data_IF_637686040685
#
_entry.id   IF_637686040685
#
_cell.length_a   1.000
_cell.length_b   1.000
_cell.length_c   1.000
_cell.angle_alpha   90.00
_cell.angle_beta   90.00
_cell.angle_gamma   90.00
#
_symmetry.space_group_name_H-M   'P 1'
#
loop_
_entity.id
_entity.type
_entity.pdbx_description
1 polymer ?
#
# COMPACT_ATOMS: atom_id res chain seq x y z
N UNK A 1 -24.49 22.93 14.99
CA UNK A 1 -23.16 21.86 14.55
C UNK A 1 -23.49 21.47 13.17
N UNK A 2 -21.85 21.45 12.33
CA UNK A 2 -21.65 21.17 10.66
C UNK A 2 -22.11 19.88 11.00
N UNK A 3 -23.03 19.43 9.78
CA UNK A 3 -22.94 18.36 9.12
C UNK A 3 -21.86 17.48 9.50
N UNK A 4 -21.24 15.78 9.91
CA UNK A 4 -20.75 15.18 9.62
C UNK A 4 -20.03 15.08 8.26
N UNK A 5 -18.58 14.78 7.85
CA UNK A 5 -18.12 14.73 6.39
C UNK A 5 -18.63 13.68 5.86
N UNK A 6 -18.18 13.32 4.69
CA UNK A 6 -18.50 12.39 4.17
C UNK A 6 -17.48 11.13 3.69
N UNK A 7 -16.79 11.84 4.16
CA UNK A 7 -14.96 11.27 3.75
C UNK A 7 -14.11 12.22 4.37
N UNK A 8 -12.93 11.25 5.36
CA UNK A 8 -11.81 11.69 5.96
C UNK A 8 -10.56 11.63 4.59
N UNK A 9 -10.54 12.70 4.30
CA UNK A 9 -8.63 12.39 3.53
C UNK A 9 -7.52 12.54 4.44
N UNK A 10 -6.84 11.52 4.39
CA UNK A 10 -5.63 11.70 4.99
C UNK A 10 -4.09 11.63 3.86
N UNK A 11 -3.28 12.40 4.46
CA UNK A 11 -2.12 12.30 3.95
C UNK A 11 -1.04 12.50 5.06
N UNK A 12 -0.32 11.59 4.80
CA UNK A 12 1.14 11.51 5.71
C UNK A 12 2.30 12.32 5.42
N UNK A 13 3.20 12.82 5.55
CA UNK A 13 3.95 13.82 4.82
C UNK A 13 5.48 13.70 5.45
N UNK A 14 6.03 13.33 4.98
CA UNK A 14 7.37 13.34 5.76
C UNK A 14 8.44 13.72 4.59
N UNK A 15 9.03 15.28 4.76
CA UNK A 15 9.24 16.46 3.97
C UNK A 15 9.23 15.87 2.22
N UNK A 16 9.15 17.01 1.46
CA UNK A 16 8.70 17.36 0.43
C UNK A 16 7.55 17.87 -0.02
N UNK A 17 7.68 19.21 0.39
CA UNK A 17 7.06 20.15 0.69
C UNK A 17 6.48 20.65 -0.79
N UNK A 18 7.01 20.76 -1.68
CA UNK A 18 6.62 20.75 -2.86
C UNK A 18 5.35 20.00 -3.54
N UNK A 19 5.52 19.01 -3.56
CA UNK A 19 5.21 17.68 -3.71
C UNK A 19 3.91 17.29 -2.94
N UNK A 20 3.83 17.65 -1.84
CA UNK A 20 2.87 18.02 -0.85
C UNK A 20 1.82 19.15 -1.49
N UNK A 21 2.43 20.48 -1.42
CA UNK A 21 1.10 21.56 -1.99
C UNK A 21 0.59 20.48 -3.31
N UNK A 22 1.08 20.05 -4.07
CA UNK A 22 0.34 19.71 -5.45
C UNK A 22 -0.70 18.69 -5.33
N UNK A 23 -0.47 17.52 -3.95
CA UNK A 23 -1.18 16.68 -3.32
C UNK A 23 -2.45 17.51 -3.10
N UNK A 24 -2.15 18.45 -1.89
CA UNK A 24 -3.09 19.05 -1.19
C UNK A 24 -3.58 20.29 -2.17
N UNK A 25 -3.44 20.86 -3.18
CA UNK A 25 -4.27 21.72 -4.42
C UNK A 25 -5.11 20.46 -4.75
N UNK A 26 -4.80 19.13 -5.31
CA UNK A 26 -6.08 18.33 -5.89
C UNK A 26 -6.83 18.04 -5.56
N UNK A 27 -6.38 18.03 -3.71
CA UNK A 27 -7.76 17.35 -2.58
C UNK A 27 -8.65 18.39 -2.87
N UNK A 28 -8.23 19.59 -2.66
CA UNK A 28 -9.05 21.13 -2.34
C UNK A 28 -9.75 21.24 -3.53
N UNK A 29 -9.53 20.25 -5.02
CA UNK A 29 -10.20 20.39 -5.88
C UNK A 29 -11.22 19.37 -6.37
N UNK A 30 -11.76 18.54 -5.28
CA UNK A 30 -12.49 17.41 -6.19
C UNK A 30 -13.65 17.76 -5.95
N UNK A 31 -14.49 17.03 -6.28
CA UNK A 31 -16.27 17.27 -6.83
C UNK A 31 -17.02 16.97 -5.60
N UNK A 32 -16.21 15.91 -4.64
CA UNK A 32 -17.00 15.32 -3.70
C UNK A 32 -17.12 16.74 -2.69
N UNK A 33 -18.74 16.61 -1.87
CA UNK A 33 -19.30 17.43 -0.80
C UNK A 33 -18.66 16.67 0.26
N UNK A 34 -18.08 17.83 1.51
CA UNK A 34 -18.01 17.79 3.02
C UNK A 34 -16.89 16.49 3.25
N UNK A 35 -15.86 17.19 2.69
CA UNK A 35 -14.62 16.72 2.64
C UNK A 35 -13.73 16.95 4.20
N UNK A 36 -13.73 15.72 4.61
CA UNK A 36 -12.36 16.04 6.26
C UNK A 36 -11.19 16.01 5.58
N UNK A 37 -10.33 17.08 5.82
CA UNK A 37 -8.90 16.79 4.96
C UNK A 37 -7.98 16.70 6.53
N UNK A 38 -7.25 15.72 7.08
CA UNK A 38 -5.90 15.92 7.92
C UNK A 38 -4.90 15.31 7.19
N UNK A 39 -3.97 16.67 7.55
CA UNK A 39 -2.20 16.09 6.99
C UNK A 39 -1.89 15.87 8.80
N UNK A 40 -1.15 14.92 8.36
CA UNK A 40 0.03 14.46 9.40
C UNK A 40 1.53 14.49 8.94
N UNK A 41 1.95 15.92 9.53
CA UNK A 41 3.27 16.12 9.61
C UNK A 41 4.24 15.14 10.14
N UNK A 42 4.97 14.08 9.59
CA UNK A 42 5.79 13.18 10.54
C UNK A 42 6.98 13.56 10.62
N UNK A 43 7.27 14.74 11.49
CA UNK A 43 8.57 15.58 11.55
C UNK A 43 9.61 15.82 10.37
N UNK A 44 9.22 16.43 9.35
CA UNK A 44 9.84 17.74 8.73
C UNK A 44 10.71 18.36 8.86
N UNK A 45 11.37 18.76 8.06
CA UNK A 45 12.63 19.89 8.10
C UNK A 45 12.83 20.62 7.18
N UNK A 46 11.85 20.53 6.35
CA UNK A 46 11.45 21.01 5.38
C UNK A 46 10.59 22.52 4.90
N UNK A 47 9.86 22.72 5.57
CA UNK A 47 8.65 23.86 6.42
C UNK A 47 7.08 23.29 5.80
N UNK A 48 6.98 21.95 5.11
CA UNK A 48 5.70 21.74 5.29
C UNK A 48 5.32 21.86 6.18
N UNK A 49 5.43 21.66 7.53
CA UNK A 49 3.87 21.81 8.13
C UNK A 49 3.83 23.70 8.49
N UNK A 50 4.18 24.55 8.03
CA UNK A 50 4.27 26.03 7.85
C UNK A 50 3.51 26.16 6.91
N UNK A 51 3.77 25.46 5.66
CA UNK A 51 3.20 25.82 4.30
C UNK A 51 1.84 25.31 4.03
N UNK A 52 1.56 23.84 5.08
CA UNK A 52 0.12 23.21 5.52
C UNK A 52 -0.26 24.78 6.33
N UNK A 53 -0.36 24.92 7.15
CA UNK A 53 -0.91 26.12 8.19
C UNK A 53 -1.19 27.27 7.59
N UNK A 54 -0.16 27.72 6.12
CA UNK A 54 -0.20 29.03 5.65
C UNK A 54 -1.49 28.70 4.39
N UNK A 55 -1.29 27.78 3.98
CA UNK A 55 -1.80 27.45 2.71
C UNK A 55 -3.15 26.77 2.20
N UNK A 56 -2.98 25.95 3.13
CA UNK A 56 -4.39 24.95 3.80
C UNK A 56 -4.82 25.01 4.96
N UNK A 57 -5.45 26.67 5.36
CA UNK A 57 -5.91 26.27 6.50
C UNK A 57 -7.50 25.90 7.51
N UNK A 58 -7.87 25.26 6.14
CA UNK A 58 -8.89 23.84 5.91
C UNK A 58 -8.51 22.56 6.54
N UNK A 59 -7.48 22.90 6.05
CA UNK A 59 -6.57 21.35 6.67
C UNK A 59 -6.45 21.28 8.68
N UNK A 60 -6.80 20.05 8.76
CA UNK A 60 -6.77 19.53 10.25
C UNK A 60 -5.03 19.27 10.37
N UNK A 61 -4.02 19.36 10.86
CA UNK A 61 -2.67 19.34 10.50
C UNK A 61 -2.28 18.81 12.37
N UNK A 62 -1.97 17.60 12.28
CA UNK A 62 -1.14 16.63 13.37
C UNK A 62 0.40 16.86 13.22
N UNK A 63 1.03 17.29 13.65
CA UNK A 63 2.26 17.59 14.10
C UNK A 63 2.88 16.57 14.92
N UNK A 64 3.78 16.16 14.60
CA UNK A 64 4.35 14.83 14.90
C UNK A 64 5.91 15.12 15.96
N UNK A 65 6.10 14.56 16.44
CA UNK A 65 7.82 14.81 16.68
C UNK A 65 8.97 14.37 16.41
N UNK A 66 8.19 12.95 15.66
CA UNK A 66 9.25 11.78 15.55
C UNK A 66 8.54 11.33 14.09
N UNK A 67 9.31 10.96 12.83
CA UNK A 67 8.72 10.24 11.84
C UNK A 67 8.15 8.44 12.46
N UNK A 68 6.80 8.84 12.29
CA UNK A 68 6.11 7.83 12.94
C UNK A 68 6.31 6.53 11.74
N UNK A 69 6.59 6.45 10.43
CA UNK A 69 6.26 5.57 9.17
C UNK A 69 5.18 6.06 8.82
N UNK A 70 4.68 4.75 7.83
CA UNK A 70 3.25 5.01 7.33
C UNK A 70 1.93 4.48 8.40
N UNK A 71 2.34 3.33 9.11
CA UNK A 71 1.33 2.74 9.51
C UNK A 71 0.82 3.71 11.09
N UNK A 72 1.62 4.02 12.02
CA UNK A 72 1.20 4.47 12.63
C UNK A 72 0.99 6.26 12.54
N UNK A 73 1.60 6.73 11.46
CA UNK A 73 1.13 8.11 10.95
C UNK A 73 -0.46 8.66 10.67
N UNK A 74 -0.81 7.17 9.64
CA UNK A 74 -2.10 6.76 8.91
C UNK A 74 -3.27 6.51 10.75
N UNK A 75 -2.63 5.51 11.41
CA UNK A 75 -3.25 5.72 12.49
C UNK A 75 -3.70 6.19 13.36
N UNK A 76 -2.75 7.35 13.62
CA UNK A 76 -2.88 9.02 14.20
C UNK A 76 -3.77 9.70 13.64
N UNK A 77 -4.19 9.65 11.95
CA UNK A 77 -5.50 10.25 11.67
C UNK A 77 -6.60 9.76 12.33
N UNK A 78 -6.30 8.09 11.60
CA UNK A 78 -7.94 7.67 11.80
C UNK A 78 -8.67 7.56 12.84
N UNK A 79 -7.22 7.82 13.62
CA UNK A 79 -7.91 7.63 15.34
C UNK A 79 -9.23 8.64 15.36
N UNK A 80 -8.53 10.40 14.80
CA UNK A 80 -9.02 11.46 14.70
C UNK A 80 -10.26 11.88 13.67
N UNK A 81 -10.26 11.49 12.57
CA UNK A 81 -11.36 11.27 11.54
C UNK A 81 -12.88 10.91 11.66
N UNK A 82 -13.41 11.67 11.46
CA UNK A 82 -15.07 11.89 11.88
C UNK A 82 -15.58 10.82 10.14
N UNK A 83 -15.63 10.60 9.03
CA UNK A 83 -15.94 10.50 8.28
C UNK A 83 -16.14 8.93 8.41
N UNK A 84 -17.47 8.38 7.63
CA UNK A 84 -17.90 7.28 7.81
C UNK A 84 -16.54 6.41 6.54
N UNK A 85 -16.26 7.28 5.94
CA UNK A 85 -15.06 6.49 4.99
C UNK A 85 -13.84 7.40 5.20
N UNK A 86 -12.40 6.31 4.55
CA UNK A 86 -11.38 6.88 5.05
C UNK A 86 -10.33 6.81 3.60
N UNK A 87 -9.94 8.25 3.01
CA UNK A 87 -9.34 8.03 2.24
C UNK A 87 -7.54 8.24 2.60
N UNK A 88 -7.15 7.32 1.52
CA UNK A 88 -5.75 7.87 1.53
C UNK A 88 -5.11 8.33 0.56
N UNK A 89 -4.11 9.20 0.31
CA UNK A 89 -3.57 9.97 -0.96
C UNK A 89 -2.44 9.75 -0.05
N UNK A 90 -0.83 9.30 -1.09
CA UNK A 90 0.06 9.95 -0.71
C UNK A 90 0.76 11.05 -1.28
N UNK A 91 1.56 11.75 -0.19
CA UNK A 91 1.92 13.07 -0.54
C UNK A 91 2.72 13.50 -1.74
N UNK A 92 2.95 12.36 -2.65
CA UNK A 92 3.57 12.78 -4.24
C UNK A 92 2.69 12.21 -5.38
N UNK A 93 1.54 12.11 -4.68
CA UNK A 93 0.55 11.66 -5.81
C UNK A 93 -0.86 13.09 -5.87
N UNK A 94 -1.25 13.45 -6.86
CA UNK A 94 -2.08 13.73 -7.42
C UNK A 94 -3.46 13.13 -7.76
N UNK A 95 -4.71 13.48 -7.20
CA UNK A 95 -5.62 13.19 -7.80
C UNK A 95 -6.67 13.96 -8.61
N UNK A 96 -7.24 12.54 -9.37
CA UNK A 96 -8.15 13.70 -10.52
C UNK A 96 -9.50 14.49 -9.70
N UNK A 97 -10.24 15.50 -10.63
CA UNK A 97 -11.32 15.92 -9.77
C UNK A 97 -12.25 15.04 -9.30
N UNK A 98 -12.30 13.69 -10.03
CA UNK A 98 -13.65 13.08 -9.73
C UNK A 98 -12.84 11.64 -8.74
N UNK A 99 -11.42 11.75 -9.07
CA UNK A 99 -11.30 10.63 -7.68
C UNK A 99 -12.12 9.81 -6.25
N UNK A 100 -12.66 11.56 -5.52
CA UNK A 100 -12.87 10.78 -4.46
C UNK A 100 -14.72 9.96 -4.26
N UNK A 101 -15.59 10.76 -5.34
CA UNK A 101 -16.68 10.56 -6.17
C UNK A 101 -16.90 9.58 -6.86
N UNK A 102 -15.96 9.22 -7.51
CA UNK A 102 -15.66 7.61 -7.55
C UNK A 102 -15.72 6.13 -6.94
N UNK A 103 -14.55 6.48 -6.13
CA UNK A 103 -14.42 5.72 -4.86
C UNK A 103 -15.82 5.47 -4.18
N UNK A 104 -16.46 6.28 -3.63
CA UNK A 104 -17.16 6.95 -3.19
C UNK A 104 -18.64 5.78 -3.58
N UNK A 105 -19.10 5.80 -4.92
CA UNK A 105 -19.83 5.29 -5.53
C UNK A 105 -19.66 3.42 -5.61
N UNK A 106 -18.49 3.55 -5.15
CA UNK A 106 -18.22 1.58 -5.37
C UNK A 106 -18.26 1.14 -3.79
N UNK A 107 -18.70 2.44 -2.69
CA UNK A 107 -19.04 1.97 -1.58
C UNK A 107 -20.52 1.79 -1.12
N UNK A 108 -21.14 2.02 -2.05
CA UNK A 108 -22.35 2.08 -1.68
C UNK A 108 -22.87 0.04 -1.85
N UNK A 109 -22.35 -0.64 -2.14
CA UNK A 109 -22.42 -1.93 -1.57
C UNK A 109 -21.65 -1.97 -0.08
N UNK A 110 -22.45 -2.59 0.78
CA UNK A 110 -22.59 -2.23 2.23
C UNK A 110 -21.13 -3.84 2.58
N UNK A 111 -20.90 -4.49 1.68
CA UNK A 111 -19.95 -5.31 1.41
C UNK A 111 -18.55 -4.90 1.31
N UNK A 112 -18.71 -3.99 0.41
CA UNK A 112 -17.01 -3.85 0.14
C UNK A 112 -16.59 -2.59 1.28
N UNK A 113 -15.82 -2.97 2.05
CA UNK A 113 -14.53 -2.31 2.96
C UNK A 113 -13.48 -1.64 2.56
N UNK A 114 -12.70 -2.01 1.19
CA UNK A 114 -12.03 -1.42 0.46
C UNK A 114 -12.16 -0.56 -0.74
N UNK A 115 -11.75 -0.01 -1.38
CA UNK A 115 -11.52 0.64 -3.11
C UNK A 115 -10.32 0.83 -3.52
N UNK A 116 -9.85 0.29 -4.56
CA UNK A 116 -8.86 0.73 -5.30
C UNK A 116 -8.46 2.07 -6.19
N UNK A 117 -7.79 3.07 -6.44
CA UNK A 117 -8.26 3.75 -7.67
C UNK A 117 -7.35 3.43 -8.51
N UNK A 118 -7.32 3.55 -9.67
CA UNK A 118 -6.47 3.87 -10.99
C UNK A 118 -5.28 4.35 -10.46
N UNK A 119 -3.87 4.07 -10.54
CA UNK A 119 -2.91 5.16 -10.53
C UNK A 119 -1.75 4.84 -11.92
N UNK A 120 -1.86 5.89 -12.21
CA UNK A 120 -1.08 5.92 -13.14
C UNK A 120 0.39 6.65 -12.78
N UNK A 121 1.37 6.12 -14.01
CA UNK A 121 2.74 7.06 -13.63
C UNK A 121 2.66 8.53 -13.71
N UNK A 122 3.01 9.41 -13.26
CA UNK A 122 3.12 10.71 -13.41
C UNK A 122 3.49 11.62 -14.59
N UNK A 123 4.71 11.11 -15.09
CA UNK A 123 5.42 11.34 -16.32
C UNK A 123 5.50 10.44 -17.04
N UNK A 124 4.39 9.39 -17.27
CA UNK A 124 4.08 8.77 -18.22
C UNK A 124 2.47 8.03 -17.97
N UNK A 125 1.44 8.95 -18.18
CA UNK A 125 0.13 9.45 -17.83
C UNK A 125 -0.90 8.52 -18.73
N UNK A 126 -0.07 7.46 -19.36
CA UNK A 126 -1.00 6.80 -19.89
C UNK A 126 -0.44 5.13 -19.71
N UNK A 127 0.61 5.11 -18.52
CA UNK A 127 1.21 3.89 -17.93
C UNK A 127 0.43 3.76 -16.59
N UNK A 128 0.18 2.21 -16.47
CA UNK A 128 -0.67 1.83 -15.22
C UNK A 128 0.60 1.63 -13.90
N UNK A 129 0.61 2.66 -12.82
CA UNK A 129 1.24 2.26 -11.85
C UNK A 129 1.00 0.69 -11.13
N UNK A 130 -0.37 0.85 -10.96
CA UNK A 130 -1.08 -0.28 -10.11
C UNK A 130 -2.51 0.43 -9.69
N UNK A 131 -3.59 -1.27 -9.91
CA UNK A 131 -4.63 -0.98 -9.83
C UNK A 131 -4.96 -2.19 -9.04
N UNK A 132 -4.77 -2.28 -7.66
CA UNK A 132 -4.50 -3.37 -6.80
C UNK A 132 -2.95 -3.93 -6.65
N UNK A 133 -3.46 -5.51 -6.35
CA UNK A 133 -2.83 -5.96 -5.97
C UNK A 133 -2.38 -7.24 -6.11
N UNK A 134 -1.35 -8.01 -7.01
CA UNK A 134 -1.29 -9.86 -6.57
C UNK A 134 -0.03 -10.01 -5.71
N UNK A 135 -0.33 -11.74 -5.52
CA UNK A 135 0.60 -11.72 -4.50
C UNK A 135 1.07 -12.96 -4.97
N UNK A 136 2.50 -13.29 -4.52
CA UNK A 136 3.14 -14.55 -5.15
C UNK A 136 2.99 -15.57 -3.96
N UNK A 137 3.54 -17.01 -4.02
CA UNK A 137 3.69 -18.22 -2.66
C UNK A 137 4.49 -17.66 -1.74
N UNK A 138 5.43 -17.11 -2.04
CA UNK A 138 6.39 -16.77 -0.71
C UNK A 138 5.91 -15.15 -0.14
N UNK A 139 4.55 -14.99 -0.08
CA UNK A 139 3.90 -13.44 0.39
C UNK A 139 4.43 -12.32 -0.36
N UNK A 140 5.71 -12.36 -1.48
CA UNK A 140 6.06 -11.28 -2.12
C UNK A 140 4.44 -10.22 -2.87
N UNK A 141 4.57 -9.24 -2.78
CA UNK A 141 2.89 -8.50 -3.58
C UNK A 141 3.92 -7.65 -4.89
N UNK A 142 2.64 -7.26 -5.45
CA UNK A 142 3.44 -6.51 -6.55
C UNK A 142 2.03 -5.75 -7.33
N UNK A 143 1.96 -4.73 -7.35
CA UNK A 143 1.02 -3.91 -7.80
C UNK A 143 -0.16 -4.70 -9.29
N UNK A 144 -0.67 -5.12 -9.57
CA UNK A 144 -1.59 -5.51 -10.56
C UNK A 144 -1.40 -4.67 -11.94
N UNK A 145 -1.29 -4.65 -13.52
CA UNK A 145 -1.14 -3.82 -14.17
C UNK A 145 0.10 -2.84 -14.01
N UNK A 146 1.09 -3.18 -13.23
CA UNK A 146 2.61 -2.34 -13.30
C UNK A 146 2.86 -2.00 -14.84
N UNK A 147 3.02 -0.82 -14.96
CA UNK A 147 4.36 -1.15 -16.66
C UNK A 147 3.34 -0.83 -17.98
N UNK A 148 1.90 -1.36 -17.97
CA UNK A 148 1.16 -1.43 -19.03
C UNK A 148 0.17 -0.49 -19.01
N UNK A 149 0.31 -0.25 -20.37
CA UNK A 149 -0.56 1.21 -21.09
C UNK A 149 -2.04 1.12 -20.86
N UNK A 150 -2.79 1.87 -20.06
CA UNK A 150 -4.44 1.94 -19.85
C UNK A 150 -4.92 1.97 -21.35
N UNK A 151 -5.22 1.07 -21.49
CA UNK A 151 -6.56 0.59 -22.32
C UNK A 151 -8.03 0.56 -22.34
N UNK A 152 -8.59 0.59 -20.78
CA UNK A 152 -9.53 0.31 -20.30
C UNK A 152 -9.83 -1.14 -20.02
N UNK A 153 -8.50 -2.22 -20.42
CA UNK A 153 -8.72 -3.44 -19.95
C UNK A 153 -9.00 -4.23 -19.17
N UNK A 154 -8.57 -3.25 -17.56
CA UNK A 154 -9.20 -3.62 -16.78
C UNK A 154 -10.21 -3.42 -16.00
N UNK A 155 -11.16 -2.48 -16.39
CA UNK A 155 -12.42 -1.65 -16.23
C UNK A 155 -13.38 -2.29 -15.83
N UNK A 156 -13.41 -3.45 -16.10
CA UNK A 156 -14.48 -4.74 -16.04
C UNK A 156 -14.34 -5.51 -15.04
N UNK A 157 -12.75 -5.99 -14.48
CA UNK A 157 -12.77 -6.60 -13.59
C UNK A 157 -12.52 -6.04 -12.36
N UNK A 158 -13.12 -5.46 -11.41
CA UNK A 158 -13.13 -4.87 -10.56
C UNK A 158 -13.27 -5.52 -9.15
N UNK A 159 -13.15 -7.07 -8.82
CA UNK A 159 -12.23 -7.92 -7.78
C UNK A 159 -10.80 -7.38 -7.50
N UNK A 160 -10.21 -7.34 -6.88
CA UNK A 160 -8.61 -7.19 -6.23
C UNK A 160 -8.31 -7.52 -5.01
N UNK A 161 -7.02 -7.78 -4.76
CA UNK A 161 -7.09 -8.25 -3.49
C UNK A 161 -7.14 -7.46 -2.32
N UNK A 162 -6.43 -6.49 -2.50
CA UNK A 162 -6.58 -4.96 -2.16
C UNK A 162 -6.13 -4.03 -3.05
N UNK A 163 -6.29 -2.51 -2.21
CA UNK A 163 -5.75 -1.71 -2.74
C UNK A 163 -4.34 -1.17 -2.28
N UNK A 164 -3.40 -0.51 -3.32
CA UNK A 164 -2.64 -0.10 -3.17
C UNK A 164 -2.56 1.39 -1.90
N UNK A 165 -1.86 1.32 -0.66
CA UNK A 165 -1.57 2.46 -0.20
C UNK A 165 -1.39 3.83 -0.21
N UNK A 166 -0.97 4.35 -1.67
CA UNK A 166 -1.07 5.60 -2.26
C UNK A 166 -2.00 5.78 -2.45
N UNK A 167 -3.51 5.41 -2.81
CA UNK A 167 -4.74 6.08 -3.36
C UNK A 167 -5.55 4.95 -2.91
N UNK A 168 -6.29 5.00 -1.67
CA UNK A 168 -7.30 3.85 -1.52
C UNK A 168 -8.10 4.70 -0.32
N UNK A 169 -9.30 3.75 -0.55
CA UNK A 169 -10.25 3.97 0.02
C UNK A 169 -10.80 2.72 1.20
N UNK A 170 -10.97 3.22 2.18
CA UNK A 170 -11.63 2.16 3.48
C UNK A 170 -12.95 2.39 4.43
N UNK A 171 -13.61 1.41 4.62
CA UNK A 171 -14.83 1.87 5.52
C UNK A 171 -14.19 2.05 6.70
N UNK A 172 -14.79 3.05 7.27
CA UNK A 172 -14.08 2.94 8.61
C UNK A 172 -15.01 2.31 9.65
N UNK A 173 -16.01 1.65 9.45
CA UNK A 173 -16.50 0.74 10.41
C UNK A 173 -15.78 -1.00 10.39
N UNK A 174 -15.35 -1.15 9.01
CA UNK A 174 -14.29 -2.38 8.66
C UNK A 174 -12.67 -1.49 9.63
N UNK A 175 -12.38 -0.92 9.13
CA UNK A 175 -11.00 -0.16 10.39
C UNK A 175 -11.28 -0.85 11.84
N UNK A 176 -12.33 -0.51 11.85
CA UNK A 176 -12.83 -0.33 13.51
C UNK A 176 -13.16 -1.88 14.13
N UNK A 177 -13.70 -2.22 13.21
CA UNK A 177 -13.70 -3.66 13.77
C UNK A 177 -12.15 -4.73 13.58
N UNK A 178 -11.85 -4.52 12.25
CA UNK A 178 -10.57 -5.65 12.31
C UNK A 178 -9.03 -4.70 12.44
N UNK A 179 -8.95 -3.67 13.50
CA UNK A 179 -7.80 -2.78 13.73
C UNK A 179 -7.40 -2.21 12.39
N UNK A 180 -7.09 -0.91 12.64
CA UNK A 180 -6.22 -0.20 11.63
C UNK A 180 -4.28 -1.02 10.95
N UNK A 181 -3.83 0.12 10.51
CA UNK A 181 -1.92 -0.83 10.24
C UNK A 181 -1.65 -1.33 11.14
N UNK A 182 -0.98 -2.31 10.59
CA UNK A 182 -0.02 -3.02 11.27
C UNK A 182 1.12 -1.98 11.95
N UNK A 183 1.20 -1.16 13.06
CA UNK A 183 2.38 -0.60 13.19
C UNK A 183 3.85 -1.09 13.63
N UNK A 184 3.81 -2.15 13.64
CA UNK A 184 5.54 -3.57 13.72
C UNK A 184 5.68 -3.00 12.28
N UNK A 185 4.73 -3.29 10.91
CA UNK A 185 5.57 -3.21 9.55
C UNK A 185 5.97 -1.78 9.23
N UNK A 186 5.80 -0.28 9.92
CA UNK A 186 6.04 0.60 9.30
C UNK A 186 5.73 1.31 8.23
N UNK A 187 6.32 0.85 6.99
CA UNK A 187 6.10 1.04 5.24
C UNK A 187 5.97 -0.15 5.07
N UNK A 188 5.67 -0.56 3.72
CA UNK A 188 5.45 -1.47 2.81
C UNK A 188 5.33 -2.76 3.31
N UNK A 189 4.14 -3.20 2.43
CA UNK A 189 3.54 -4.88 2.82
C UNK A 189 2.41 -3.95 3.94
N UNK A 190 2.71 -2.72 4.44
CA UNK A 190 1.41 -2.47 5.15
C UNK A 190 0.13 -2.42 4.79
N UNK A 191 -0.47 -2.64 3.45
CA UNK A 191 -1.71 -2.43 2.61
C UNK A 191 -1.86 -3.92 2.35
N UNK A 192 -0.98 -4.49 2.33
CA UNK A 192 -1.00 -6.29 2.24
C UNK A 192 -1.49 -6.52 3.22
N UNK A 193 -0.49 -6.58 4.36
CA UNK A 193 -1.31 -6.88 5.90
C UNK A 193 -2.59 -6.59 6.14
N UNK A 194 -3.01 -5.23 6.32
CA UNK A 194 -4.41 -4.61 6.17
C UNK A 194 -5.41 -5.57 5.37
N UNK A 195 -4.82 -5.21 4.10
CA UNK A 195 -5.71 -6.00 3.13
C UNK A 195 -5.91 -7.72 3.42
N UNK A 196 -5.22 -7.94 3.78
CA UNK A 196 -5.35 -10.06 3.79
C UNK A 196 -6.22 -9.41 4.87
N UNK A 197 -5.89 -8.71 6.63
CA UNK A 197 -6.81 -9.13 7.53
C UNK A 197 -8.45 -8.51 6.92
N UNK A 198 -8.80 -7.98 5.85
CA UNK A 198 -10.07 -7.01 5.50
C UNK A 198 -10.56 -8.51 4.59
N UNK A 199 -10.21 -9.18 3.95
CA UNK A 199 -10.48 -10.13 3.03
C UNK A 199 -10.78 -11.35 3.72
N UNK A 200 -9.71 -11.54 4.74
CA UNK A 200 -10.03 -12.83 5.12
C UNK A 200 -11.42 -12.80 6.65
N UNK A 201 -11.36 -11.09 6.73
CA UNK A 201 -13.07 -11.04 7.39
C UNK A 201 -14.12 -10.86 7.02
N UNK A 202 -13.93 -11.69 5.69
CA UNK A 202 -15.03 -11.67 4.48
C UNK A 202 -15.20 -9.99 4.03
N UNK A 203 -14.52 -9.03 4.11
CA UNK A 203 -14.68 -7.95 2.98
C UNK A 203 -14.35 -7.67 1.77
N UNK A 204 -15.08 -7.67 1.08
CA UNK A 204 -14.99 -7.82 -0.44
C UNK A 204 -13.64 -5.85 -0.99
N UNK A 205 -13.49 -6.24 -1.51
CA UNK A 205 -12.19 -5.03 -2.38
C UNK A 205 -12.18 -4.96 -3.53
N UNK A 206 -12.96 -3.34 -4.06
CA UNK A 206 -13.06 -3.02 -5.28
C UNK A 206 -11.84 -2.49 -6.58
N UNK A 207 -11.93 -2.57 -7.32
CA UNK A 207 -11.14 -1.12 -8.31
C UNK A 207 -12.25 -0.54 -8.65
N UNK A 208 -12.37 1.11 -8.41
CA UNK A 208 -12.75 2.35 -9.15
C UNK A 208 -12.18 2.85 -10.63
N UNK A 209 -12.48 2.33 -11.52
CA UNK A 209 -11.61 2.69 -13.04
C UNK A 209 -11.66 4.36 -13.00
N UNK A 210 -12.19 4.82 -12.65
CA UNK A 210 -12.09 6.28 -12.75
C UNK A 210 -12.22 6.89 -11.70
N UNK A 211 -11.27 6.41 -11.05
CA UNK A 211 -10.91 6.95 -9.60
C UNK A 211 -9.23 7.08 -10.08
N UNK A 212 -8.71 8.29 -10.78
CA UNK A 212 -7.47 8.33 -11.24
C UNK A 212 -6.61 9.23 -10.52
N UNK A 213 -5.54 8.30 -10.67
CA UNK A 213 -4.31 9.46 -9.65
C UNK A 213 -3.11 9.21 -10.20
N UNK A 214 -2.05 10.49 -10.34
CA UNK A 214 -1.02 10.11 -10.95
C UNK A 214 0.01 10.43 -9.96
N UNK A 215 1.17 8.98 -9.70
CA UNK A 215 1.84 9.01 -9.09
C UNK A 215 3.25 9.31 -9.34
N UNK A 216 4.24 9.98 -8.64
CA UNK A 216 5.84 10.40 -8.68
C UNK A 216 6.36 9.61 -7.84
N UNK A 217 6.23 8.21 -8.57
CA UNK A 217 7.20 6.93 -8.16
C UNK A 217 8.34 7.02 -7.06
N UNK A 218 9.22 6.80 -6.34
CA UNK A 218 10.11 6.87 -5.85
C UNK A 218 10.84 7.80 -5.29
N UNK A 219 10.04 9.49 -4.95
CA UNK A 219 9.98 10.41 -4.39
C UNK A 219 10.73 10.12 -3.05
N UNK A 220 10.11 9.14 -2.22
CA UNK A 220 10.58 9.51 -0.61
C UNK A 220 11.81 8.71 -0.39
N UNK A 221 12.00 7.43 -1.44
CA UNK A 221 12.92 6.44 -0.55
C UNK A 221 13.84 5.86 -2.14
N UNK A 222 13.52 6.15 -3.34
CA UNK A 222 14.48 6.13 -4.05
C UNK A 222 14.42 4.33 -4.08
N UNK A 223 14.64 3.69 -5.62
CA UNK A 223 14.25 2.31 -5.93
C UNK A 223 15.12 1.45 -5.09
N UNK A 224 16.70 1.94 -4.99
CA UNK A 224 17.34 0.89 -4.68
C UNK A 224 18.17 1.17 -3.24
N UNK A 225 17.59 1.88 -2.28
CA UNK A 225 17.44 2.26 -1.10
C UNK A 225 17.90 0.91 -0.20
N UNK A 226 18.48 0.87 0.59
CA UNK A 226 18.31 -0.73 0.99
C UNK A 226 17.92 -0.90 2.17
N UNK A 227 17.55 0.10 3.16
CA UNK A 227 16.62 0.12 4.25
C UNK A 227 15.28 -0.57 3.34
N UNK A 228 14.88 0.26 2.07
CA UNK A 228 13.56 -0.08 1.37
C UNK A 228 13.03 -1.65 1.32
N UNK A 229 14.64 -2.19 0.58
CA UNK A 229 14.66 -3.56 0.36
C UNK A 229 14.33 -4.27 2.04
N UNK A 230 14.93 -3.90 2.86
CA UNK A 230 14.95 -4.83 3.69
C UNK A 230 13.80 -4.75 4.41
N UNK A 231 12.77 -3.38 4.54
CA UNK A 231 11.54 -3.32 5.14
C UNK A 231 10.45 -4.39 3.79
N UNK A 232 10.63 -4.04 2.73
CA UNK A 232 9.74 -4.95 1.84
C UNK A 232 10.17 -6.72 2.10
N UNK A 233 11.67 -6.82 2.09
CA UNK A 233 11.63 -8.59 2.34
C UNK A 233 11.24 -9.18 3.96
N UNK A 234 11.61 -8.33 5.15
CA UNK A 234 11.06 -8.57 6.14
C UNK A 234 9.56 -8.79 6.62
N UNK A 235 8.81 -7.49 5.88
CA UNK A 235 7.41 -7.55 5.76
C UNK A 235 7.02 -8.51 5.13
N UNK A 236 6.86 -8.92 3.94
CA UNK A 236 6.81 -10.13 3.27
C UNK A 236 7.06 -11.51 3.71
N UNK A 237 7.58 -11.93 4.75
CA UNK A 237 8.27 -12.90 5.63
C UNK A 237 7.12 -12.49 7.08
N UNK A 238 6.49 -11.51 7.82
CA UNK A 238 5.54 -11.57 8.19
C UNK A 238 4.23 -11.72 8.14
N UNK A 239 3.77 -11.07 6.07
CA UNK A 239 2.69 -11.66 6.07
C UNK A 239 2.40 -13.08 6.07
N UNK A 240 3.24 -13.18 5.26
CA UNK A 240 3.00 -14.86 5.08
C UNK A 240 2.89 -15.63 7.02
N UNK A 241 3.69 -15.29 7.48
CA UNK A 241 3.67 -15.82 8.60
C UNK A 241 1.95 -15.41 9.72
N UNK A 242 1.65 -14.35 9.42
CA UNK A 242 0.42 -13.86 10.09
C UNK A 242 -0.72 -14.67 9.03
N UNK A 243 -0.65 -14.63 7.89
CA UNK A 243 -2.07 -15.04 7.13
C UNK A 243 -1.95 -16.43 6.41
N UNK A 244 -0.82 -16.80 5.98
CA UNK A 244 -0.67 -17.88 5.18
C UNK A 244 -1.09 -19.50 5.64
N UNK A 245 -2.11 -20.26 5.15
CA UNK A 245 -2.11 -21.74 5.87
C UNK A 245 -0.61 -22.02 6.24
N UNK A 246 -1.11 -23.37 7.12
CA UNK A 246 0.62 -23.61 8.00
C UNK A 246 1.58 -24.72 7.00
N UNK A 247 0.85 -25.23 5.89
CA UNK A 247 1.55 -26.43 5.05
C UNK A 247 2.03 -25.65 4.07
N UNK A 248 1.41 -23.76 3.50
CA UNK A 248 2.05 -23.08 2.83
C UNK A 248 3.05 -22.28 3.34
N UNK A 249 3.00 -22.25 4.37
CA UNK A 249 4.26 -21.44 5.74
C UNK A 249 5.60 -22.21 5.50
N UNK A 250 4.93 -23.81 5.49
CA UNK A 250 6.34 -24.36 5.49
C UNK A 250 6.92 -24.41 4.44
N UNK A 251 6.26 -24.44 2.76
CA UNK A 251 6.93 -24.32 1.62
C UNK A 251 7.21 -23.08 1.17
N UNK A 252 6.98 -22.36 2.22
CA UNK A 252 7.34 -20.66 1.89
C UNK A 252 8.70 -20.62 1.49
N UNK A 253 10.34 -21.32 2.32
CA UNK A 253 11.49 -20.87 1.77
C UNK A 253 11.76 -21.44 0.46
N UNK A 254 11.31 -22.83 -0.07
CA UNK A 254 11.35 -23.45 -1.49
C UNK A 254 10.79 -21.96 -2.20
N UNK A 255 10.03 -21.58 -2.25
CA UNK A 255 8.73 -20.68 -2.87
C UNK A 255 10.07 -19.55 -2.99
N UNK A 256 10.41 -18.85 -2.13
CA UNK A 256 11.44 -17.72 -1.74
C UNK A 256 12.61 -18.06 -2.80
N UNK A 257 12.96 -19.14 -2.75
CA UNK A 257 14.56 -19.51 -3.22
C UNK A 257 14.22 -19.64 -4.38
N UNK A 258 13.37 -20.51 -5.36
CA UNK A 258 12.59 -19.96 -6.81
C UNK A 258 12.43 -18.17 -7.22
N UNK A 259 11.40 -17.77 -6.08
CA UNK A 259 11.76 -16.72 -6.64
C UNK A 259 13.45 -15.57 -6.61
N UNK A 260 14.14 -15.89 -5.90
CA UNK A 260 15.22 -15.50 -5.88
C UNK A 260 16.23 -15.84 -6.86
N UNK A 261 16.02 -17.18 -6.80
CA UNK A 261 16.81 -17.50 -8.61
C UNK A 261 16.08 -17.03 -9.88
N UNK A 262 14.66 -17.06 -10.12
CA UNK A 262 14.20 -16.45 -11.25
C UNK A 262 14.64 -14.75 -11.11
N UNK A 263 14.85 -14.13 -10.05
CA UNK A 263 15.42 -12.72 -10.11
C UNK A 263 16.70 -12.44 -10.30
N UNK A 264 17.76 -13.42 -10.18
CA UNK A 264 18.83 -13.72 -10.41
C UNK A 264 19.37 -13.65 -11.95
N UNK A 265 18.66 -14.72 -12.75
CA UNK A 265 18.19 -15.08 -13.84
C UNK A 265 17.91 -13.47 -14.86
N UNK A 266 17.02 -13.22 -14.00
CA UNK A 266 16.80 -11.82 -15.39
C UNK A 266 17.62 -10.56 -14.94
N UNK A 267 18.13 -10.76 -13.63
CA UNK A 267 19.47 -9.81 -13.48
C UNK A 267 20.69 -9.90 -14.32
N UNK A 268 21.19 -10.95 -14.58
CA UNK A 268 22.11 -11.69 -15.39
C UNK A 268 21.53 -11.86 -17.10
N UNK A 269 20.30 -11.76 -17.44
CA UNK A 269 19.37 -11.34 -18.74
C UNK A 269 19.87 -9.57 -18.90
N UNK A 270 19.89 -8.97 -17.91
CA UNK A 270 19.35 -7.38 -18.11
C UNK A 270 18.07 -7.19 -17.44
N UNK A 271 17.21 -8.04 -17.42
CA UNK A 271 15.69 -7.99 -16.98
C UNK A 271 16.09 -7.45 -15.28
N UNK A 272 14.45 -6.84 -15.18
CA UNK A 272 13.59 -6.80 -14.00
C UNK A 272 15.05 -5.34 -13.31
N UNK A 273 14.75 -5.37 -12.18
CA UNK A 273 15.16 -4.16 -11.47
C UNK A 273 16.88 -4.88 -10.46
N UNK A 274 16.99 -5.66 -10.46
CA UNK A 274 17.69 -6.59 -10.47
C UNK A 274 19.29 -6.28 -11.39
N UNK A 275 18.24 -6.28 -12.83
CA UNK A 275 19.27 -6.16 -13.98
C UNK A 275 20.04 -4.49 -13.76
N UNK A 276 19.09 -3.42 -12.67
CA UNK A 276 19.77 -2.50 -13.02
C UNK A 276 20.69 -2.10 -11.94
N UNK A 277 20.88 -2.79 -11.19
CA UNK A 277 21.67 -2.83 -9.82
C UNK A 277 23.01 -2.91 -10.50
N UNK A 278 23.77 -1.71 -11.08
CA UNK A 278 25.26 -2.15 -11.58
C UNK A 278 26.33 -1.78 -10.36
N UNK A 279 27.24 -2.51 -10.48
CA UNK A 279 28.82 -2.17 -10.23
C UNK A 279 28.82 -3.21 -9.00
N UNK A 280 30.09 -3.37 -8.66
CA UNK A 280 30.08 -4.66 -7.83
C UNK A 280 29.31 -4.60 -5.83
N UNK A 281 30.01 -3.13 -5.78
CA UNK A 281 29.65 -2.69 -4.66
C UNK A 281 27.87 -2.70 -4.35
N UNK A 282 27.25 -2.34 -4.97
CA UNK A 282 25.65 -1.96 -5.05
C UNK A 282 25.39 -3.47 -5.27
N UNK A 283 25.61 -4.74 -5.74
CA UNK A 283 25.49 -6.33 -5.46
C UNK A 283 25.56 -7.00 -4.18
N UNK A 284 26.76 -6.09 -3.63
CA UNK A 284 27.07 -6.62 -2.20
C UNK A 284 25.99 -5.98 -1.34
N UNK A 285 25.82 -4.46 -1.52
CA UNK A 285 25.00 -3.97 -0.43
C UNK A 285 23.39 -4.38 -0.55
N UNK A 286 23.16 -4.53 -1.91
CA UNK A 286 22.30 -5.37 -1.85
C UNK A 286 21.99 -6.91 -1.03
N UNK A 287 22.79 -7.86 -1.20
CA UNK A 287 22.94 -8.84 -0.29
C UNK A 287 22.86 -8.72 1.01
N UNK A 288 23.70 -7.59 1.18
CA UNK A 288 23.11 -7.60 2.89
C UNK A 288 22.32 -7.03 3.86
N UNK A 289 21.54 -6.42 2.80
CA UNK A 289 20.34 -5.87 2.78
C UNK A 289 19.12 -7.04 2.74
N UNK A 290 18.85 -7.87 2.10
CA UNK A 290 18.35 -9.45 2.26
C UNK A 290 18.76 -10.33 3.43
N UNK A 291 20.07 -10.27 3.11
CA UNK A 291 20.44 -11.01 4.97
C UNK A 291 19.91 -10.64 6.19
N UNK A 292 20.13 -8.93 5.81
CA UNK A 292 19.65 -8.06 7.40
C UNK A 292 17.98 -7.93 7.35
N UNK A 293 17.16 -8.53 6.24
CA UNK A 293 15.74 -8.84 6.21
C UNK A 293 15.56 -9.65 6.86
N UNK A 294 16.02 -10.94 6.53
CA UNK A 294 15.59 -12.08 6.52
C UNK A 294 15.66 -12.29 8.35
N UNK A 295 17.17 -12.03 9.12
CA UNK A 295 17.57 -11.75 10.33
C UNK A 295 16.30 -11.28 11.07
N UNK A 296 15.94 -9.85 10.54
CA UNK A 296 15.07 -9.31 11.49
C UNK A 296 13.69 -9.87 11.32
N UNK A 297 13.60 -10.56 10.37
CA UNK A 297 12.18 -11.31 10.07
C UNK A 297 12.13 -12.61 10.88
N UNK A 298 13.57 -13.04 11.27
CA UNK A 298 13.36 -14.55 11.85
C UNK A 298 13.10 -13.39 13.59
N UNK A 299 13.87 -12.67 14.33
CA UNK A 299 13.55 -11.91 15.15
C UNK A 299 12.10 -11.60 15.69
N UNK A 300 11.37 -11.39 14.80
CA UNK A 300 9.84 -10.99 14.72
C UNK A 300 9.00 -12.25 14.48
N UNK A 301 9.40 -13.24 14.40
CA UNK A 301 8.52 -14.63 14.28
C UNK A 301 8.22 -14.72 15.71
N UNK A 302 8.15 -15.07 16.51
CA UNK A 302 7.49 -14.82 17.79
C UNK A 302 6.36 -13.97 17.77
N UNK A 303 6.15 -12.63 17.98
CA UNK A 303 5.61 -11.77 17.65
C UNK A 303 4.46 -11.89 16.62
N UNK A 304 4.65 -12.17 15.33
CA UNK A 304 4.11 -12.54 14.62
C UNK A 304 3.48 -13.66 14.45
N UNK A 305 3.65 -14.46 15.00
CA UNK A 305 3.27 -15.80 15.62
C UNK A 305 2.12 -15.63 16.63
N UNK A 306 2.64 -14.82 17.49
CA UNK A 306 0.90 -14.25 18.36
C UNK A 306 -0.16 -13.65 17.77
N UNK A 307 0.21 -12.41 16.72
CA UNK A 307 -0.81 -11.66 15.80
C UNK A 307 -1.82 -12.50 15.24
N UNK A 308 -0.61 -13.83 14.80
CA UNK A 308 -1.49 -14.95 13.42
C UNK A 308 -2.31 -15.50 14.67
N UNK A 309 -2.21 -15.82 15.73
CA UNK A 309 -3.12 -16.65 16.43
C UNK A 309 -4.50 -15.89 16.89
N UNK A 310 -4.37 -14.96 17.14
CA UNK A 310 -5.37 -13.43 17.70
C UNK A 310 -6.12 -13.35 16.31
N UNK A 311 -5.56 -13.29 15.22
CA UNK A 311 -6.31 -13.00 13.87
C UNK A 311 -7.17 -14.44 13.49
N UNK A 312 -6.53 -15.40 13.57
CA UNK A 312 -6.79 -16.91 13.44
C UNK A 312 -8.20 -16.98 13.75
N UNK A 313 -8.26 -16.22 15.46
CA UNK A 313 -9.94 -16.95 16.37
C UNK A 313 -10.99 -15.69 15.43
N UNK A 314 -10.41 -14.47 15.02
CA UNK A 314 -11.63 -13.66 14.40
C UNK A 314 -11.44 -13.60 13.19
N UNK A 315 -11.02 -14.38 12.25
CA UNK A 315 -10.91 -14.36 10.41
C UNK A 315 -12.56 -15.66 10.53
N UNK A 316 -13.13 -15.29 9.10
CA UNK A 316 -14.24 -15.80 8.48
C UNK A 316 -13.59 -16.83 7.33
N UNK A 317 -12.59 -16.50 7.21
CA UNK A 317 -11.98 -17.73 5.93
C UNK A 317 -11.29 -18.75 6.52
N UNK A 318 -11.82 -19.93 6.08
CA UNK A 318 -10.62 -21.25 6.39
C UNK A 318 -9.86 -21.02 5.47
N UNK A 319 -8.82 -22.39 5.64
CA UNK A 319 -7.20 -22.32 4.69
C UNK A 319 -7.35 -22.46 3.89
N UNK A 320 -8.39 -23.05 2.99
CA UNK A 320 -8.86 -23.29 1.75
C UNK A 320 -9.41 -22.19 1.28
N UNK A 321 -10.09 -21.64 1.34
CA UNK A 321 -10.44 -19.72 1.08
C UNK A 321 -9.94 -19.12 1.07
N UNK A 322 -8.71 -19.47 1.93
CA UNK A 322 -7.46 -18.09 2.09
C UNK A 322 -6.83 -18.40 0.46
N UNK A 323 -6.61 -19.99 0.22
CA UNK A 323 -5.63 -19.97 -0.89
C UNK A 323 -6.55 -20.10 -1.77
N UNK A 324 -7.71 -20.10 -1.71
CA UNK A 324 -8.82 -19.84 -3.50
C UNK A 324 -8.64 -18.60 -3.39
N UNK A 325 -8.67 -17.09 -2.47
CA UNK A 325 -8.43 -16.15 -2.98
C UNK A 325 -6.72 -15.47 -3.38
N UNK A 326 -5.83 -16.15 -2.70
CA UNK A 326 -4.88 -15.86 -3.20
C UNK A 326 -4.14 -16.10 -4.98
N UNK A 327 -4.85 -17.56 -5.07
CA UNK A 327 -4.90 -18.26 -6.32
C UNK A 327 -5.68 -16.95 -7.78
N UNK A 328 -7.10 -16.76 -7.36
CA UNK A 328 -7.82 -15.83 -7.84
C UNK A 328 -6.99 -14.22 -8.50
N UNK A 329 -5.63 -13.90 -7.56
CA UNK A 329 -4.89 -12.68 -7.55
C UNK A 329 -3.49 -13.62 -7.44
N UNK A 330 -3.07 -14.39 -8.22
CA UNK A 330 -1.77 -15.12 -7.80
C UNK A 330 -0.59 -14.34 -9.17
N UNK A 331 0.79 -13.86 -8.57
CA UNK A 331 1.53 -13.34 -9.54
C UNK A 331 2.55 -15.10 -9.51
N UNK A 332 2.50 -14.79 -11.19
CA UNK A 332 3.54 -15.49 -11.95
C UNK A 332 5.23 -14.88 -11.61
N UNK A 333 5.91 -15.60 -11.87
CA UNK A 333 7.57 -15.33 -11.64
C UNK A 333 7.80 -14.36 -12.62
N UNK A 334 7.38 -14.57 -14.06
CA UNK A 334 7.41 -13.61 -15.35
C UNK A 334 6.44 -12.49 -14.74
N UNK A 335 5.85 -12.16 -14.11
CA UNK A 335 4.93 -10.72 -13.61
C UNK A 335 6.04 -10.29 -12.87
N UNK A 336 6.45 -10.54 -11.68
CA UNK A 336 7.58 -10.67 -10.64
C UNK A 336 8.87 -10.18 -11.06
N UNK A 337 9.51 -10.70 -12.65
CA UNK A 337 10.45 -10.47 -13.15
C UNK A 337 10.49 -9.23 -13.92
N UNK A 338 9.23 -8.92 -14.31
CA UNK A 338 9.37 -7.41 -14.98
C UNK A 338 9.81 -6.60 -14.75
N UNK A 339 10.63 -5.25 -15.35
CA UNK A 339 10.37 -3.76 -15.13
C UNK A 339 9.18 -3.39 -14.10
N UNK A 340 9.38 -3.16 -12.93
CA UNK A 340 8.52 -1.93 -12.53
C UNK A 340 8.49 -1.05 -13.40
N UNK A 341 7.44 -0.14 -13.77
CA UNK A 341 7.58 1.22 -15.09
C UNK A 341 7.96 2.34 -13.92
#
# INVERSE_FOLDING_TARGET
MSLPPAVTVIVVNFNRVNLLRLCLKSLVSQDASAVELIVVENASSDGSADMVASEFPQAKLIRSTTNLGFCAGNNEAIAQARGPFIALLNNDAIAEPQWLSAMLTEMADPQVGMVASKIMVANRPAVIDKIGHGIYWDGQNRGRGSGVTDTGQYDLDRDILWPDGCAALYRKSMLDGIGGFDEDFFAYADDAELGMRARTAGWLARLAPSAIVHHQRGATMGKLNPRRIQLIERNRVWLAVIHFPLWLLLLNPFFYLLRLSAGIVAGLLGYGEAGQVQGFRAKIDLGIALLSADWEALKGIPKMWAKRRAWRAKRKLNDREVVSLMLRHHLTLAELSKNVA
#
